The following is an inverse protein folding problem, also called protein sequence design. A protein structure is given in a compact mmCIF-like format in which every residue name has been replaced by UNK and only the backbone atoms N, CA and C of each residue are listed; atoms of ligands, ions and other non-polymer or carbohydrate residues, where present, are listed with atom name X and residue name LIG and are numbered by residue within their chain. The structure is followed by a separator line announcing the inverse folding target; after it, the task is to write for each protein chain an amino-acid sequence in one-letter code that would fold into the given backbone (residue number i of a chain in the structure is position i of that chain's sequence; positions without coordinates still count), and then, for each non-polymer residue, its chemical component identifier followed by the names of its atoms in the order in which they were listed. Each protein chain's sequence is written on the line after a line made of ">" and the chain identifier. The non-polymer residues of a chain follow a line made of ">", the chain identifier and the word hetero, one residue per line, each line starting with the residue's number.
data_IF_056507805241
#
_entry.id   IF_056507805241
#
_cell.length_a   1.000
_cell.length_b   1.000
_cell.length_c   1.000
_cell.angle_alpha   90.00
_cell.angle_beta   90.00
_cell.angle_gamma   90.00
#
_symmetry.space_group_name_H-M   'P 1'
#
loop_
_entity.id
_entity.type
_entity.pdbx_description
1 polymer ?
#
# COMPACT_ATOMS: atom_id res chain seq x y z
N UNK A 1 22.68 -8.71 -17.98
CA UNK A 1 21.59 -8.24 -16.50
C UNK A 1 20.70 -9.79 -16.33
N UNK A 2 20.68 -10.27 -15.40
CA UNK A 2 19.52 -11.00 -15.12
C UNK A 2 17.87 -10.07 -14.95
N UNK A 3 17.19 -10.61 -15.55
CA UNK A 3 15.44 -10.30 -15.77
C UNK A 3 15.10 -10.53 -14.13
N UNK A 4 14.58 -9.21 -13.67
CA UNK A 4 13.88 -9.37 -12.32
C UNK A 4 12.62 -9.67 -12.94
N UNK A 5 12.51 -11.12 -11.84
CA UNK A 5 11.08 -11.61 -11.86
C UNK A 5 9.95 -10.61 -11.18
N UNK A 6 8.53 -10.89 -11.62
CA UNK A 6 7.38 -10.31 -11.16
C UNK A 6 7.38 -10.33 -9.50
N UNK A 7 7.88 -11.67 -8.94
CA UNK A 7 7.94 -12.18 -7.16
C UNK A 7 9.05 -11.19 -7.12
N UNK A 8 10.47 -10.87 -7.27
CA UNK A 8 11.20 -10.12 -6.95
C UNK A 8 10.76 -8.60 -6.83
N UNK A 9 9.75 -8.42 -8.00
CA UNK A 9 9.22 -6.39 -8.18
C UNK A 9 8.65 -6.84 -6.62
N UNK A 10 8.18 -7.71 -6.40
CA UNK A 10 6.73 -7.07 -5.83
C UNK A 10 7.11 -7.43 -4.22
N UNK A 11 7.71 -8.25 -3.97
CA UNK A 11 8.70 -8.60 -2.87
C UNK A 11 9.65 -6.84 -2.65
N UNK A 12 10.18 -6.06 -3.46
CA UNK A 12 11.16 -5.25 -3.12
C UNK A 12 10.04 -3.89 -3.23
N UNK A 13 8.68 -3.96 -3.61
CA UNK A 13 7.94 -2.76 -3.45
C UNK A 13 7.37 -3.48 -2.13
N UNK A 14 6.78 -4.28 -1.71
CA UNK A 14 6.36 -4.53 -0.34
C UNK A 14 7.45 -4.19 0.57
N UNK A 15 8.48 -4.27 1.02
CA UNK A 15 9.21 -4.27 1.91
C UNK A 15 10.24 -3.20 1.49
N UNK A 16 9.87 -2.08 0.68
CA UNK A 16 10.79 -1.40 0.32
C UNK A 16 12.16 -0.62 0.38
N UNK A 17 12.61 -1.87 -0.20
CA UNK A 17 13.81 -2.38 -1.19
C UNK A 17 14.22 -0.82 -2.29
N UNK A 18 15.14 -0.71 -1.99
CA UNK A 18 15.73 0.16 -3.32
C UNK A 18 17.12 -0.85 -3.25
N UNK A 19 17.20 -1.12 -5.03
CA UNK A 19 18.59 -1.66 -5.18
C UNK A 19 18.17 -2.74 -5.95
N UNK A 20 18.75 -4.13 -6.46
CA UNK A 20 19.30 -5.13 -6.31
C UNK A 20 18.80 -5.67 -5.04
N UNK A 21 17.81 -7.00 -5.78
CA UNK A 21 17.56 -7.84 -4.28
C UNK A 21 18.79 -8.34 -4.03
N UNK A 22 19.66 -8.50 -3.24
CA UNK A 22 20.53 -9.70 -2.79
C UNK A 22 20.03 -10.69 -1.71
N UNK A 23 20.94 -11.40 -1.83
CA UNK A 23 20.53 -12.73 -0.75
C UNK A 23 20.53 -12.25 0.62
N UNK A 24 20.86 -11.58 1.15
CA UNK A 24 20.55 -11.02 2.67
C UNK A 24 19.59 -9.88 3.17
N UNK A 25 19.45 -9.35 1.71
CA UNK A 25 17.66 -8.60 1.43
C UNK A 25 16.57 -9.55 1.74
N UNK A 26 16.56 -10.32 0.47
CA UNK A 26 15.57 -11.34 0.29
C UNK A 26 15.77 -12.37 1.62
N UNK A 27 16.37 -12.91 2.41
CA UNK A 27 16.69 -13.43 3.20
C UNK A 27 15.64 -12.77 4.58
N UNK A 28 16.22 -12.03 4.81
CA UNK A 28 15.83 -10.72 5.89
C UNK A 28 14.07 -10.53 5.59
N UNK A 29 14.33 -10.14 3.92
CA UNK A 29 12.26 -10.21 3.84
C UNK A 29 11.61 -11.22 4.20
N UNK A 30 12.42 -12.87 4.01
CA UNK A 30 11.41 -13.77 3.83
C UNK A 30 11.37 -14.02 5.47
N UNK A 31 12.27 -13.92 6.41
CA UNK A 31 12.48 -13.65 7.75
C UNK A 31 10.62 -12.93 8.51
N UNK A 32 11.00 -11.80 7.83
CA UNK A 32 9.84 -10.59 8.78
C UNK A 32 8.48 -11.01 8.11
N UNK A 33 8.67 -11.65 6.61
CA UNK A 33 6.96 -11.81 5.91
C UNK A 33 7.17 -13.64 6.97
N UNK A 34 7.62 -13.85 7.28
CA UNK A 34 7.03 -15.66 7.66
C UNK A 34 7.19 -15.51 8.79
N UNK A 35 7.30 -14.60 9.52
CA UNK A 35 7.17 -14.23 10.73
C UNK A 35 5.32 -13.64 11.09
N UNK A 36 5.33 -12.62 10.31
CA UNK A 36 4.09 -12.13 10.00
C UNK A 36 3.43 -13.13 9.98
N UNK A 37 3.27 -13.60 8.62
CA UNK A 37 2.71 -15.08 7.99
C UNK A 37 2.10 -16.03 9.10
N UNK A 38 2.74 -16.74 10.09
CA UNK A 38 2.66 -17.49 11.00
C UNK A 38 1.74 -17.03 11.97
N UNK A 39 1.72 -16.04 12.15
CA UNK A 39 0.97 -15.24 13.10
C UNK A 39 -0.31 -14.85 12.96
N UNK A 40 -0.54 -14.16 11.27
CA UNK A 40 -1.39 -13.72 11.00
C UNK A 40 -2.34 -15.08 10.97
N UNK A 41 -1.70 -16.25 9.86
CA UNK A 41 -2.26 -17.65 9.75
C UNK A 41 -3.48 -17.98 10.97
N UNK A 42 -2.83 -18.11 12.05
CA UNK A 42 -3.59 -18.50 12.97
C UNK A 42 -4.45 -18.08 13.59
N UNK A 43 -4.18 -16.09 13.60
CA UNK A 43 -4.94 -15.40 13.90
C UNK A 43 -6.50 -15.24 12.82
N UNK A 44 -6.04 -15.51 11.53
CA UNK A 44 -7.44 -15.59 10.12
C UNK A 44 -8.10 -16.78 10.62
N UNK A 45 -7.31 -18.38 10.61
CA UNK A 45 -7.96 -19.17 10.99
C UNK A 45 -8.74 -19.82 12.27
N UNK A 46 -8.56 -18.67 13.16
CA UNK A 46 -9.54 -18.95 14.63
C UNK A 46 -9.99 -17.91 14.70
N UNK A 47 -9.50 -16.73 14.73
CA UNK A 47 -10.76 -15.68 14.57
C UNK A 47 -11.49 -15.97 13.78
N UNK A 48 -11.28 -16.01 12.59
CA UNK A 48 -12.85 -16.24 11.85
C UNK A 48 -13.65 -17.26 12.38
N UNK A 49 -13.32 -17.92 13.59
CA UNK A 49 -14.43 -18.51 13.81
C UNK A 49 -15.75 -17.59 14.82
N UNK A 50 -15.23 -16.72 15.14
CA UNK A 50 -16.24 -15.87 16.06
C UNK A 50 -17.01 -15.22 15.23
N UNK A 51 -16.84 -14.17 13.70
CA UNK A 51 -17.88 -13.74 12.86
C UNK A 51 -18.43 -15.19 12.75
N UNK A 52 -18.60 -15.92 11.94
CA UNK A 52 -19.29 -16.94 11.72
C UNK A 52 -20.18 -17.33 12.42
N UNK A 53 -19.97 -17.74 14.27
CA UNK A 53 -21.31 -17.79 15.43
C UNK A 53 -21.88 -16.45 15.33
N UNK A 54 -21.20 -15.30 15.50
CA UNK A 54 -21.71 -14.22 15.47
C UNK A 54 -23.15 -13.93 14.53
N UNK A 55 -22.76 -13.99 13.10
CA UNK A 55 -23.41 -13.56 12.16
C UNK A 55 -25.04 -14.14 12.34
N UNK A 56 -25.10 -15.43 13.55
CA UNK A 56 -26.22 -15.81 13.13
C UNK A 56 -27.27 -14.81 14.27
N UNK A 57 -26.28 -14.22 15.11
CA UNK A 57 -27.45 -13.86 15.78
C UNK A 57 -27.08 -12.25 15.98
N UNK A 58 -25.96 -11.78 15.50
CA UNK A 58 -26.11 -9.97 15.12
C UNK A 58 -25.77 -9.96 13.89
N UNK A 59 -26.42 -10.16 12.67
CA UNK A 59 -25.69 -9.76 11.07
C UNK A 59 -25.26 -8.68 11.25
N UNK A 60 -26.16 -7.85 11.24
CA UNK A 60 -25.29 -5.79 10.97
C UNK A 60 -24.09 -5.78 12.10
N UNK A 61 -24.03 -5.96 13.23
CA UNK A 61 -22.94 -5.90 13.70
C UNK A 61 -21.51 -6.53 13.41
N UNK A 62 -21.82 -7.45 13.05
CA UNK A 62 -20.92 -8.57 12.29
C UNK A 62 -20.29 -7.97 10.48
N UNK A 63 -21.64 -7.47 9.90
CA UNK A 63 -21.10 -6.92 8.57
C UNK A 63 -20.47 -5.42 8.82
N UNK A 64 -20.54 -4.86 10.09
CA UNK A 64 -19.27 -3.86 10.17
C UNK A 64 -18.20 -4.21 10.68
N UNK A 65 -18.74 -4.75 12.06
CA UNK A 65 -17.39 -4.65 13.02
C UNK A 65 -16.40 -5.48 12.09
N UNK A 66 -16.73 -6.62 11.41
CA UNK A 66 -15.34 -7.77 11.25
C UNK A 66 -14.33 -7.16 10.11
N UNK A 67 -14.95 -6.61 9.41
CA UNK A 67 -14.19 -5.45 8.45
C UNK A 67 -13.31 -4.62 8.89
N UNK A 68 -13.76 -4.12 10.06
CA UNK A 68 -12.87 -2.87 10.96
C UNK A 68 -11.65 -4.02 11.58
N UNK A 69 -12.18 -4.64 12.13
CA UNK A 69 -11.37 -5.69 12.60
C UNK A 69 -10.21 -6.50 11.78
N UNK A 70 -10.51 -6.76 10.48
CA UNK A 70 -9.52 -7.18 9.40
C UNK A 70 -8.89 -6.25 9.31
N UNK A 71 -9.04 -4.78 8.97
CA UNK A 71 -8.38 -3.67 8.95
C UNK A 71 -7.50 -3.83 9.55
N UNK A 72 -7.93 -3.56 11.31
CA UNK A 72 -7.08 -2.89 11.98
C UNK A 72 -5.77 -3.72 12.24
N UNK A 73 -6.00 -5.41 12.03
CA UNK A 73 -5.22 -6.56 11.81
C UNK A 73 -4.18 -6.43 11.27
N UNK A 74 -4.98 -6.32 9.70
CA UNK A 74 -3.80 -6.25 8.83
C UNK A 74 -3.28 -4.68 8.75
N UNK A 75 -3.49 -3.37 8.98
CA UNK A 75 -2.23 -2.33 9.51
C UNK A 75 -1.65 -2.49 10.73
N UNK A 76 -1.95 -3.44 11.33
CA UNK A 76 -0.99 -3.32 12.41
C UNK A 76 0.47 -4.47 12.00
N UNK A 77 0.11 -5.42 10.92
CA UNK A 77 0.81 -5.85 10.53
C UNK A 77 1.71 -5.12 9.41
N UNK A 78 1.22 -3.99 8.81
CA UNK A 78 1.68 -3.29 8.11
C UNK A 78 2.42 -2.65 8.53
N UNK A 79 2.41 -1.77 9.71
CA UNK A 79 2.94 -1.21 10.46
C UNK A 79 4.11 -1.80 11.22
N UNK A 80 4.13 -2.98 11.90
CA UNK A 80 5.43 -4.23 12.18
C UNK A 80 6.48 -4.16 10.74
N UNK A 81 5.91 -4.88 9.37
CA UNK A 81 6.70 -4.76 8.75
C UNK A 81 7.33 -3.86 8.48
N UNK A 82 6.85 -2.76 8.19
CA UNK A 82 7.36 -1.39 7.79
C UNK A 82 8.76 -1.03 8.77
N UNK A 83 8.26 -1.70 10.46
CA UNK A 83 8.91 -0.71 11.86
C UNK A 83 10.44 -1.99 11.53
N UNK A 84 9.94 -3.37 11.25
CA UNK A 84 11.05 -4.56 10.76
C UNK A 84 12.39 -3.75 9.50
N UNK A 85 11.18 -3.46 8.49
CA UNK A 85 12.38 -3.41 7.24
C UNK A 85 13.40 -2.47 7.59
N UNK A 86 12.66 -0.83 8.42
CA UNK A 86 13.81 -0.04 8.93
C UNK A 86 14.97 -0.32 9.73
N UNK A 87 14.08 -0.60 11.08
CA UNK A 87 15.53 -1.80 11.78
C UNK A 87 16.83 -2.81 11.18
N UNK A 88 16.24 -3.58 10.20
CA UNK A 88 17.31 -4.37 9.45
C UNK A 88 17.93 -3.91 8.84
N UNK A 89 17.78 -2.60 8.35
CA UNK A 89 18.65 -1.80 7.02
C UNK A 89 18.11 -2.39 5.75
N UNK A 90 17.82 -2.68 5.70
CA UNK A 90 17.28 -3.28 4.01
C UNK A 90 16.59 -2.03 2.84
N UNK A 91 15.88 -1.16 3.87
CA UNK A 91 15.52 0.04 3.07
C UNK A 91 16.41 1.36 2.83
N UNK A 92 17.78 0.64 3.47
CA UNK A 92 18.80 1.84 3.27
C UNK A 92 19.16 1.70 1.70
N UNK A 93 19.40 3.07 1.21
CA UNK A 93 19.52 3.44 -0.11
C UNK A 93 20.65 3.36 -0.32
N UNK A 94 21.79 2.31 -0.86
CA UNK A 94 22.76 2.92 -1.39
C UNK A 94 23.05 3.88 -2.59
N UNK A 95 23.80 5.20 -2.06
CA UNK A 95 24.03 6.34 -3.00
C UNK A 95 24.77 6.33 -4.57
N UNK A 96 25.61 4.85 -4.02
CA UNK A 96 26.11 4.37 -5.53
C UNK A 96 25.24 3.69 -6.46
N UNK A 97 24.40 3.12 -6.06
CA UNK A 97 23.19 2.88 -7.12
C UNK A 97 22.09 3.97 -7.71
N UNK A 98 22.03 4.74 -6.71
CA UNK A 98 21.15 6.03 -7.13
C UNK A 98 20.98 6.69 -8.27
N UNK A 99 22.38 6.82 -8.78
CA UNK A 99 23.04 8.14 -9.76
C UNK A 99 22.67 7.61 -10.89
N UNK A 100 21.92 6.73 -11.66
CA UNK A 100 22.17 6.02 -12.97
C UNK A 100 20.54 5.19 -13.39
N UNK A 101 19.87 5.36 -12.69
CA UNK A 101 18.56 4.25 -12.58
C UNK A 101 17.27 5.03 -12.09
N UNK A 102 17.22 5.63 -10.93
CA UNK A 102 16.25 6.66 -10.28
C UNK A 102 16.05 8.34 -10.79
N UNK A 103 17.70 8.55 -11.54
CA UNK A 103 17.66 9.93 -12.25
C UNK A 103 16.17 9.70 -12.86
N UNK A 104 16.18 8.85 -13.91
CA UNK A 104 14.89 8.65 -15.38
C UNK A 104 13.57 8.46 -14.38
N UNK A 105 13.42 7.73 -13.53
CA UNK A 105 12.18 7.59 -13.15
C UNK A 105 11.44 8.90 -12.00
N UNK A 106 12.46 9.76 -12.08
CA UNK A 106 11.76 10.79 -10.70
C UNK A 106 11.19 11.77 -11.57
N UNK A 107 10.73 12.23 -12.76
CA UNK A 107 10.15 13.15 -13.21
C UNK A 107 8.69 13.58 -12.91
N UNK A 108 7.75 12.39 -12.32
CA UNK A 108 6.16 12.83 -11.94
C UNK A 108 6.00 11.73 -10.87
N UNK A 109 6.36 11.39 -9.64
CA UNK A 109 5.96 10.49 -9.09
C UNK A 109 4.62 10.78 -8.50
N UNK A 110 4.13 11.59 -8.06
CA UNK A 110 3.17 12.21 -7.62
C UNK A 110 2.04 11.87 -9.29
N UNK A 111 2.53 12.34 -10.14
CA UNK A 111 1.42 12.09 -11.18
C UNK A 111 0.81 10.82 -11.66
N UNK A 112 1.78 9.94 -11.50
CA UNK A 112 1.61 8.24 -11.56
C UNK A 112 0.99 7.36 -10.77
N UNK A 113 1.32 8.22 -9.00
CA UNK A 113 0.34 7.64 -7.50
C UNK A 113 -1.12 9.01 -7.66
N UNK A 114 -1.48 9.67 -8.82
CA UNK A 114 -3.02 10.53 -7.99
C UNK A 114 -2.74 9.59 -9.29
N UNK A 115 -3.21 9.20 -10.33
CA UNK A 115 -3.55 8.58 -11.85
C UNK A 115 -4.24 7.22 -10.99
N UNK A 116 -3.37 6.82 -10.61
CA UNK A 116 -3.66 4.86 -9.64
C UNK A 116 -4.73 5.47 -8.75
N UNK A 117 -4.19 6.29 -7.31
CA UNK A 117 -5.42 6.32 -6.55
C UNK A 117 -6.31 6.94 -7.21
N UNK A 118 -6.60 7.56 -8.37
CA UNK A 118 -7.92 8.09 -9.34
C UNK A 118 -8.75 7.20 -10.14
N UNK A 119 -7.81 6.13 -10.57
CA UNK A 119 -8.27 5.11 -10.86
C UNK A 119 -9.21 4.27 -10.13
N UNK A 120 -8.19 3.92 -9.10
CA UNK A 120 -9.19 3.15 -7.76
C UNK A 120 -10.36 3.84 -7.23
N UNK A 121 -10.00 5.08 -7.03
CA UNK A 121 -11.26 5.93 -6.82
C UNK A 121 -12.69 5.64 -7.29
N UNK A 122 -12.80 6.20 -8.71
CA UNK A 122 -13.44 5.94 -9.77
C UNK A 122 -14.15 4.74 -9.97
N UNK A 123 -13.96 3.46 -10.01
CA UNK A 123 -14.24 1.91 -9.97
C UNK A 123 -14.34 1.62 -8.27
N UNK A 124 -13.53 2.35 -7.54
CA UNK A 124 -14.22 1.64 -6.39
C UNK A 124 -15.10 2.34 -5.92
N UNK A 125 -15.33 3.76 -5.75
CA UNK A 125 -16.59 4.35 -4.85
C UNK A 125 -17.58 3.61 -5.32
N UNK A 126 -18.28 3.51 -6.52
CA UNK A 126 -19.44 3.30 -7.68
C UNK A 126 -19.60 1.35 -7.03
N UNK A 127 -18.38 0.87 -6.76
CA UNK A 127 -18.67 -0.48 -6.47
C UNK A 127 -18.58 -0.52 -4.97
N UNK A 128 -18.33 0.49 -4.25
CA UNK A 128 -18.60 0.54 -2.60
C UNK A 128 -20.24 0.77 -2.44
N UNK A 129 -20.87 1.86 -3.18
CA UNK A 129 -22.38 1.87 -3.21
C UNK A 129 -23.19 1.52 -3.50
N UNK A 130 -22.75 0.81 -4.53
CA UNK A 130 -23.56 -0.69 -4.91
C UNK A 130 -23.43 -2.11 -3.69
N UNK A 131 -22.23 -2.12 -3.40
CA UNK A 131 -22.25 -3.29 -2.42
C UNK A 131 -22.92 -2.85 -0.90
N UNK A 132 -23.02 -1.53 -0.76
CA UNK A 132 -23.12 -1.12 1.03
C UNK A 132 -24.79 -0.74 0.83
N UNK A 133 -25.74 -0.18 0.17
CA UNK A 133 -27.05 0.25 0.34
C UNK A 133 -27.82 0.83 -0.96
N UNK A 134 -27.07 1.35 -1.67
CA UNK A 134 -27.15 2.08 -2.84
C UNK A 134 -27.76 1.68 -3.97
N UNK A 135 -29.14 0.92 -4.55
CA UNK A 135 -29.75 0.51 -5.22
C UNK A 135 -29.29 1.59 -6.14
N UNK A 136 -28.58 1.95 -6.50
CA UNK A 136 -28.12 3.12 -7.89
C UNK A 136 -27.25 2.01 -8.79
N UNK A 137 -27.80 2.01 -10.04
CA UNK A 137 -26.97 1.01 -10.61
C UNK A 137 -25.26 1.86 -11.22
N UNK A 138 -24.69 0.59 -11.25
CA UNK A 138 -23.48 0.81 -10.89
C UNK A 138 -22.58 1.88 -12.19
N UNK A 139 -23.40 1.55 -13.33
CA UNK A 139 -22.87 2.72 -14.45
C UNK A 139 -23.56 4.28 -14.16
N UNK A 140 -24.81 4.35 -13.91
CA UNK A 140 -25.11 5.51 -13.44
C UNK A 140 -24.51 6.35 -11.94
N UNK A 141 -24.21 5.84 -10.84
CA UNK A 141 -22.68 5.84 -10.26
C UNK A 141 -21.62 6.40 -10.60
N UNK A 142 -21.41 5.97 -11.90
CA UNK A 142 -19.93 6.11 -12.24
C UNK A 142 -19.92 7.45 -13.11
N UNK A 143 -20.49 7.33 -13.96
CA UNK A 143 -21.36 8.36 -14.89
C UNK A 143 -21.58 9.71 -14.33
N UNK A 144 -21.85 9.90 -12.93
CA UNK A 144 -22.69 10.73 -12.27
C UNK A 144 -21.58 12.27 -12.62
N UNK A 145 -21.97 12.91 -13.02
CA UNK A 145 -21.21 14.44 -12.97
C UNK A 145 -20.46 14.60 -11.63
N UNK A 146 -21.40 14.88 -10.52
CA UNK A 146 -20.64 14.95 -9.37
C UNK A 146 -19.25 13.78 -8.83
N UNK A 147 -19.75 13.14 -9.07
CA UNK A 147 -18.84 12.01 -8.58
C UNK A 147 -17.23 12.36 -9.13
N UNK A 148 -17.43 11.90 -10.98
CA UNK A 148 -16.79 12.20 -11.78
C UNK A 148 -15.53 13.42 -11.18
N UNK A 149 -16.31 14.96 -11.23
CA UNK A 149 -15.07 15.82 -10.83
C UNK A 149 -14.61 15.74 -9.06
N UNK A 150 -15.64 15.08 -8.36
CA UNK A 150 -14.96 14.78 -6.76
C UNK A 150 -13.32 13.84 -7.22
N UNK A 151 -13.75 13.04 -8.11
CA UNK A 151 -12.53 11.96 -8.62
C UNK A 151 -11.18 12.60 -9.09
N UNK A 152 -11.86 13.42 -10.10
CA UNK A 152 -10.64 14.69 -10.76
C UNK A 152 -9.97 15.09 -9.78
N UNK A 153 -10.66 15.88 -8.70
CA UNK A 153 -10.59 16.66 -7.52
C UNK A 153 -9.42 16.04 -6.83
N UNK A 154 -10.12 15.17 -5.87
CA UNK A 154 -9.17 13.97 -5.24
C UNK A 154 -8.22 13.62 -5.95
N UNK A 155 -7.77 13.46 -7.28
CA UNK A 155 -6.38 12.48 -7.93
C UNK A 155 -6.07 13.90 -7.97
N UNK A 156 -5.71 15.35 -8.27
CA UNK A 156 -4.87 15.80 -8.43
C UNK A 156 -4.28 16.08 -7.10
N UNK A 157 -5.40 16.11 -5.91
CA UNK A 157 -4.42 16.94 -4.69
C UNK A 157 -3.98 15.72 -3.79
N UNK A 158 -4.29 14.25 -4.48
CA UNK A 158 -3.76 13.20 -4.14
C UNK A 158 -2.06 13.22 -4.43
N UNK A 159 -1.71 13.37 -5.67
CA UNK A 159 -0.95 13.17 -6.71
C UNK A 159 -0.06 14.45 -6.26
N UNK A 160 -0.44 15.73 -5.71
CA UNK A 160 0.48 17.21 -5.32
C UNK A 160 0.62 16.65 -4.32
N UNK A 161 0.14 16.28 -2.94
CA UNK A 161 0.47 15.49 -1.69
C UNK A 161 1.87 14.65 -2.00
N UNK A 162 1.57 13.46 -2.76
CA UNK A 162 2.81 12.80 -2.87
C UNK A 162 3.98 13.16 -3.41
N UNK A 163 3.67 14.01 -4.55
CA UNK A 163 4.81 14.79 -5.09
C UNK A 163 5.77 15.65 -4.58
N UNK A 164 4.65 16.49 -3.18
CA UNK A 164 5.53 17.32 -1.90
C UNK A 164 6.34 16.10 -1.06
N UNK A 165 5.97 15.03 -0.73
CA UNK A 165 6.07 14.16 0.30
C UNK A 165 6.98 13.62 -0.08
N UNK A 166 7.34 12.87 -1.40
CA UNK A 166 8.78 12.55 -2.17
C UNK A 166 9.56 13.45 -2.37
N UNK A 167 9.33 14.59 -2.85
CA UNK A 167 10.52 15.86 -2.91
C UNK A 167 11.36 15.94 -1.76
N UNK A 168 10.33 16.36 -0.89
CA UNK A 168 10.82 16.59 0.83
C UNK A 168 11.83 15.79 0.93
N UNK A 169 11.81 14.16 0.69
CA UNK A 169 12.39 13.01 1.62
C UNK A 169 13.69 13.14 0.32
N UNK A 170 13.44 13.67 -0.91
CA UNK A 170 14.72 13.42 -1.47
C UNK A 170 15.63 14.86 -0.96
N UNK A 171 14.88 16.01 -0.66
CA UNK A 171 15.84 17.08 -0.70
C UNK A 171 15.93 16.73 1.16
N UNK A 172 15.94 16.12 2.07
CA UNK A 172 16.13 15.23 3.41
C UNK A 172 17.74 14.82 3.21
N UNK A 173 17.74 13.15 1.94
CA UNK A 173 18.72 12.71 1.70
C UNK A 173 19.83 13.65 1.40
N UNK A 174 20.13 14.60 0.57
CA UNK A 174 20.82 14.78 0.38
C UNK A 174 21.55 15.76 1.00
N UNK A 175 20.52 16.53 1.94
CA UNK A 175 21.31 17.37 3.25
C UNK A 175 21.79 16.59 3.92
N UNK A 176 21.01 15.24 4.75
CA UNK A 176 22.14 14.47 5.24
C UNK A 176 23.45 13.93 4.77
N UNK A 177 23.49 13.78 3.48
CA UNK A 177 24.55 13.80 2.67
C UNK A 177 25.78 14.80 2.54
N UNK A 178 25.30 16.31 2.83
CA UNK A 178 26.43 17.29 3.23
C UNK A 178 27.26 17.52 4.46
N UNK A 179 26.43 16.98 5.19
CA UNK A 179 26.68 16.74 6.47
C UNK A 179 27.64 16.09 7.08
N UNK A 180 27.71 14.97 6.34
CA UNK A 180 29.23 13.32 6.31
C UNK A 180 30.33 13.69 5.85
#
# INVERSE_FOLDING_TARGET
>A
MKKETLTEKLIKRIYGISGPLDEHKRREADRIGNQVFIVLFYLMTFGNLIPLVLAYKYPQIVAIGYPLVVFSISMMAALYVVSQTKKTGITAIDPEMLSQKESKKLHFPGLKAGLIYGMGMFFGIPLLNVLTDDSKDYLASLLNTGHFVSTILATFFFGLTIQIIVSLRIQKAKKDQEDD
#
